data_IF_552824300464
#
_entry.id   IF_552824300464
#
_cell.length_a   1.000
_cell.length_b   1.000
_cell.length_c   1.000
_cell.angle_alpha   90.00
_cell.angle_beta   90.00
_cell.angle_gamma   90.00
#
_symmetry.space_group_name_H-M   'P 1'
#
loop_
_entity.id
_entity.type
_entity.pdbx_description
1 polymer ?
#
# COMPACT_ATOMS: atom_id res chain seq x y z
N UNK A 1 27.25 48.24 61.07
CA UNK A 1 27.52 47.31 60.96
C UNK A 1 27.27 46.94 58.71
N UNK A 2 27.95 47.44 57.72
CA UNK A 2 29.02 48.07 57.53
C UNK A 2 29.78 46.44 57.12
N UNK A 3 29.93 45.60 56.30
CA UNK A 3 30.92 45.42 55.35
C UNK A 3 31.12 45.57 54.04
N UNK A 4 31.39 46.50 53.01
CA UNK A 4 32.77 46.14 52.47
C UNK A 4 32.79 45.23 51.44
N UNK A 5 32.75 45.84 50.63
CA UNK A 5 33.95 46.39 49.28
C UNK A 5 35.29 45.43 48.66
N UNK A 6 35.05 45.03 47.98
CA UNK A 6 36.49 45.03 46.40
C UNK A 6 35.38 44.84 45.23
N UNK A 7 35.44 45.66 44.06
CA UNK A 7 36.17 46.36 43.04
C UNK A 7 37.23 45.20 42.46
N UNK A 8 36.74 44.66 41.24
CA UNK A 8 37.60 45.51 39.90
C UNK A 8 37.50 44.28 38.73
N UNK A 9 36.75 45.42 38.07
CA UNK A 9 37.03 46.06 36.38
C UNK A 9 37.92 45.00 36.21
N UNK A 10 37.55 44.82 34.83
CA UNK A 10 37.69 45.41 33.61
C UNK A 10 38.61 45.40 32.57
N UNK A 11 38.42 44.28 31.23
CA UNK A 11 39.25 45.22 30.25
C UNK A 11 38.38 44.79 29.20
N UNK A 12 38.10 45.45 27.76
CA UNK A 12 37.32 45.23 26.54
C UNK A 12 38.31 44.52 25.75
N UNK A 13 38.13 43.85 24.83
CA UNK A 13 38.57 44.21 23.08
C UNK A 13 37.23 43.88 22.33
N UNK A 14 36.74 44.49 21.59
CA UNK A 14 36.56 44.08 20.16
C UNK A 14 37.50 43.90 19.37
N UNK A 15 37.18 43.14 18.17
CA UNK A 15 36.99 43.47 16.62
C UNK A 15 36.79 42.17 16.19
N UNK A 16 35.51 41.70 15.43
CA UNK A 16 35.71 41.30 14.14
C UNK A 16 36.23 40.19 12.89
N UNK A 17 36.14 39.01 12.87
CA UNK A 17 36.19 38.34 11.98
C UNK A 17 35.13 37.35 11.66
N UNK A 18 34.15 37.71 10.02
CA UNK A 18 33.57 36.93 9.73
C UNK A 18 34.25 35.79 9.05
N UNK A 19 33.11 34.59 9.46
CA UNK A 19 32.91 32.92 8.63
C UNK A 19 31.90 32.40 9.07
N UNK A 20 30.92 33.27 8.35
CA UNK A 20 29.76 31.69 8.81
C UNK A 20 29.73 31.12 7.64
N UNK A 21 30.48 29.64 8.03
CA UNK A 21 30.52 28.30 7.44
C UNK A 21 29.15 27.65 7.80
N UNK A 22 27.96 28.16 6.63
CA UNK A 22 27.07 27.58 6.96
C UNK A 22 27.27 25.97 5.92
N UNK A 23 27.76 24.85 7.12
CA UNK A 23 27.34 23.46 7.34
C UNK A 23 26.24 23.34 6.53
N UNK A 24 26.29 23.00 5.28
CA UNK A 24 24.93 22.81 4.52
C UNK A 24 24.36 21.57 4.84
N UNK A 25 23.66 21.47 6.07
CA UNK A 25 22.78 20.36 6.57
C UNK A 25 21.69 20.25 5.17
N UNK A 26 22.24 19.60 4.25
CA UNK A 26 21.30 19.04 2.99
C UNK A 26 20.06 19.12 3.86
N UNK A 27 19.30 19.88 3.77
CA UNK A 27 17.78 19.54 4.26
C UNK A 27 17.16 18.09 3.50
N UNK A 28 17.98 16.95 4.16
CA UNK A 28 16.89 15.63 3.49
C UNK A 28 15.18 15.69 3.77
N UNK A 29 14.77 16.11 2.51
CA UNK A 29 13.07 16.91 2.71
C UNK A 29 12.75 15.76 3.35
N UNK A 30 11.82 15.60 4.07
CA UNK A 30 11.42 14.17 4.83
C UNK A 30 10.34 13.64 3.46
N UNK A 31 10.76 12.24 3.04
CA UNK A 31 10.49 11.20 2.06
C UNK A 31 8.88 10.80 2.53
N UNK A 32 8.53 11.36 4.00
CA UNK A 32 7.34 11.36 4.40
C UNK A 32 5.88 11.90 4.14
N UNK A 33 5.90 12.97 3.71
CA UNK A 33 4.97 13.80 3.78
C UNK A 33 4.95 13.64 2.32
N UNK A 34 5.36 13.22 1.11
CA UNK A 34 4.92 13.38 -0.05
C UNK A 34 4.39 11.79 -0.13
N UNK A 35 4.89 11.00 0.01
CA UNK A 35 4.80 9.38 0.05
C UNK A 35 3.04 9.34 0.28
N UNK A 36 2.36 9.84 1.58
CA UNK A 36 1.02 9.61 1.70
C UNK A 36 0.12 10.54 0.73
N UNK A 37 -0.19 11.39 0.16
CA UNK A 37 -1.01 12.20 -0.85
C UNK A 37 -0.44 11.12 -2.06
N UNK A 38 0.67 10.71 -2.16
CA UNK A 38 0.84 9.75 -3.54
C UNK A 38 0.21 8.28 -3.28
N UNK A 39 -0.26 7.81 -2.31
CA UNK A 39 -0.75 6.72 -2.01
C UNK A 39 -2.29 7.49 -1.78
N UNK A 40 -2.73 7.75 -1.06
CA UNK A 40 -4.09 8.78 -0.71
C UNK A 40 -4.61 8.43 -2.49
N UNK A 41 -4.33 9.39 -3.71
CA UNK A 41 -4.63 9.66 -4.57
C UNK A 41 -4.52 8.45 -5.17
N UNK A 42 -3.47 7.83 -5.06
CA UNK A 42 -3.50 6.31 -6.03
C UNK A 42 -4.44 5.04 -5.76
N UNK A 43 -5.12 5.18 -4.21
CA UNK A 43 -5.94 4.35 -4.06
C UNK A 43 -7.33 5.00 -4.16
N UNK A 44 -7.43 6.65 -4.04
CA UNK A 44 -8.76 6.91 -4.68
C UNK A 44 -8.89 6.93 -6.14
N UNK A 45 -7.82 6.84 -6.69
CA UNK A 45 -8.10 6.70 -8.15
C UNK A 45 -8.28 5.09 -8.65
N UNK A 46 -8.15 4.14 -7.80
CA UNK A 46 -8.01 2.96 -8.02
C UNK A 46 -9.70 2.54 -7.11
N UNK A 47 -10.03 2.83 -6.49
CA UNK A 47 -11.72 3.06 -5.79
C UNK A 47 -12.26 3.69 -7.17
N UNK A 48 -11.82 4.89 -7.83
CA UNK A 48 -12.83 5.34 -8.82
C UNK A 48 -12.94 4.39 -10.23
N UNK A 49 -11.64 4.07 -10.94
CA UNK A 49 -11.76 3.21 -11.73
C UNK A 49 -12.50 1.73 -11.52
N UNK A 50 -12.25 1.39 -10.07
CA UNK A 50 -13.18 0.14 -9.93
C UNK A 50 -14.61 0.30 -9.68
N UNK A 51 -14.93 1.54 -9.22
CA UNK A 51 -16.06 1.62 -8.78
C UNK A 51 -16.92 2.35 -10.05
N UNK A 52 -16.47 3.01 -10.91
CA UNK A 52 -16.93 3.63 -11.97
C UNK A 52 -17.11 3.30 -13.65
N UNK A 53 -16.51 1.40 -13.35
CA UNK A 53 -15.79 0.98 -14.24
C UNK A 53 -14.66 0.92 -15.65
N UNK A 54 -13.85 1.91 -15.15
CA UNK A 54 -12.94 3.10 -15.82
C UNK A 54 -12.39 2.35 -16.53
N UNK A 55 -12.11 1.73 -17.32
CA UNK A 55 -10.96 0.65 -17.49
C UNK A 55 -9.35 1.57 -18.08
N UNK A 56 -9.83 2.69 -18.70
CA UNK A 56 -8.80 3.67 -18.90
C UNK A 56 -8.45 3.94 -17.79
N UNK A 57 -8.91 4.85 -17.01
CA UNK A 57 -8.12 4.83 -15.35
C UNK A 57 -7.37 3.46 -14.58
N UNK A 58 -8.36 2.55 -14.70
CA UNK A 58 -7.64 1.52 -14.39
C UNK A 58 -5.82 0.98 -14.93
N UNK A 59 -6.30 0.91 -16.24
CA UNK A 59 -4.95 0.94 -17.01
C UNK A 59 -4.07 1.95 -16.72
N UNK A 60 -4.23 3.15 -16.78
CA UNK A 60 -3.25 3.57 -16.33
C UNK A 60 -2.82 3.57 -15.01
N UNK A 61 -3.21 2.90 -14.22
CA UNK A 61 -2.86 2.89 -12.54
C UNK A 61 -1.92 1.69 -12.60
N UNK A 62 -2.33 0.49 -13.62
CA UNK A 62 -1.78 -1.19 -14.02
C UNK A 62 -0.07 -0.63 -14.11
N UNK A 63 0.98 -1.42 -13.75
CA UNK A 63 2.43 -1.17 -13.69
C UNK A 63 2.06 -1.50 -15.75
N UNK A 64 2.83 -1.23 -16.45
CA UNK A 64 2.78 -1.56 -17.34
C UNK A 64 3.71 -3.21 -18.34
N UNK A 65 5.01 -3.80 -17.40
CA UNK A 65 5.39 -4.93 -17.35
C UNK A 65 4.51 -5.95 -16.89
N UNK A 66 3.25 -5.95 -16.04
CA UNK A 66 1.81 -6.57 -16.14
C UNK A 66 1.60 -6.25 -14.51
N UNK A 67 0.87 -7.28 -14.40
CA UNK A 67 0.34 -7.23 -12.80
C UNK A 67 0.03 -8.50 -12.75
N UNK A 68 0.22 -9.19 -11.73
CA UNK A 68 0.91 -10.43 -10.94
C UNK A 68 -0.99 -10.50 -10.75
N UNK A 69 -1.49 -11.85 -10.86
CA UNK A 69 -2.33 -12.20 -10.72
C UNK A 69 -2.54 -13.48 -9.39
N UNK A 70 -2.51 -13.35 -8.13
CA UNK A 70 -2.74 -14.55 -7.17
C UNK A 70 -3.96 -14.60 -6.87
N UNK A 71 -4.45 -16.17 -6.74
CA UNK A 71 -6.01 -16.73 -6.46
C UNK A 71 -5.53 -18.09 -5.66
N UNK A 72 -5.84 -18.09 -4.70
CA UNK A 72 -5.80 -19.61 -3.59
C UNK A 72 -6.74 -20.09 -3.81
N UNK A 73 -8.53 -19.64 -4.24
CA UNK A 73 -9.54 -20.40 -3.92
C UNK A 73 -9.91 -19.97 -6.00
N UNK A 74 -10.71 -21.04 -6.18
CA UNK A 74 -11.82 -21.21 -7.31
C UNK A 74 -12.21 -22.04 -7.31
N UNK A 75 -13.75 -21.83 -7.95
CA UNK A 75 -14.86 -22.38 -7.50
C UNK A 75 -14.64 -23.02 -9.74
N UNK A 76 -14.49 -24.19 -9.65
CA UNK A 76 -14.69 -24.76 -10.80
C UNK A 76 -15.65 -25.40 -11.48
N UNK A 77 -15.32 -25.97 -12.82
CA UNK A 77 -16.86 -26.39 -13.58
C UNK A 77 -17.55 -27.70 -12.33
N UNK A 78 -18.64 -27.87 -12.09
CA UNK A 78 -19.60 -28.98 -11.40
C UNK A 78 -19.45 -28.90 -10.00
N UNK A 79 -19.07 -27.78 -9.59
CA UNK A 79 -18.50 -27.79 -8.02
C UNK A 79 -17.01 -28.50 -7.73
N UNK A 80 -16.59 -28.25 -8.56
CA UNK A 80 -15.19 -28.93 -8.38
C UNK A 80 -14.50 -27.63 -8.12
N UNK A 81 -13.35 -27.64 -6.76
CA UNK A 81 -12.17 -26.93 -6.99
C UNK A 81 -11.46 -26.58 -8.26
N UNK A 82 -11.26 -25.38 -8.85
CA UNK A 82 -10.13 -25.35 -9.96
C UNK A 82 -8.82 -25.50 -9.46
N UNK A 83 -7.51 -25.13 -10.08
CA UNK A 83 -6.45 -24.73 -9.95
C UNK A 83 -6.37 -23.29 -9.00
N UNK A 84 -4.84 -23.57 -8.14
CA UNK A 84 -4.35 -22.08 -7.62
C UNK A 84 -3.78 -21.48 -9.16
N UNK A 85 -4.35 -20.18 -8.72
CA UNK A 85 -3.47 -19.15 -10.25
C UNK A 85 -2.83 -18.32 -9.60
N UNK A 86 -1.46 -18.41 -10.24
CA UNK A 86 0.03 -17.36 -9.60
C UNK A 86 0.57 -16.87 -10.85
N UNK A 87 0.12 -15.66 -11.49
CA UNK A 87 0.64 -15.71 -13.03
C UNK A 87 0.46 -14.16 -13.30
N UNK A 88 1.40 -14.09 -14.00
CA UNK A 88 2.18 -12.46 -14.51
C UNK A 88 1.13 -12.53 -15.84
N UNK A 89 0.23 -11.48 -15.31
CA UNK A 89 -0.91 -11.07 -16.68
C UNK A 89 -0.45 -9.98 -17.13
N UNK A 90 -0.62 -9.20 -18.80
CA UNK A 90 -0.68 -7.95 -19.17
C UNK A 90 -2.37 -7.07 -18.75
N UNK A 91 -1.65 -6.26 -18.14
CA UNK A 91 -3.33 -5.34 -17.74
C UNK A 91 -4.51 -5.51 -19.10
N UNK A 92 -4.00 -5.19 -20.21
CA UNK A 92 -4.57 -5.20 -21.26
C UNK A 92 -5.74 -6.05 -21.97
N UNK A 93 -5.47 -7.39 -20.84
CA UNK A 93 -6.02 -8.38 -21.47
C UNK A 93 -7.37 -8.26 -20.49
N UNK A 94 -8.02 -7.36 -19.78
CA UNK A 94 -9.01 -7.08 -18.94
C UNK A 94 -10.33 -6.32 -19.47
N UNK A 95 -11.02 -6.75 -19.40
CA UNK A 95 -12.45 -6.46 -20.10
C UNK A 95 -13.18 -5.51 -19.49
N UNK A 96 -14.20 -5.15 -20.25
CA UNK A 96 -15.22 -4.44 -19.98
C UNK A 96 -15.98 -3.85 -18.46
N UNK A 97 -15.76 -5.27 -18.04
CA UNK A 97 -16.68 -5.88 -16.81
C UNK A 97 -15.47 -5.73 -15.93
N UNK A 98 -14.11 -5.23 -16.13
CA UNK A 98 -13.11 -5.26 -15.01
C UNK A 98 -12.58 -6.79 -14.32
N UNK A 99 -12.73 -7.64 -15.85
CA UNK A 99 -12.25 -8.39 -15.32
C UNK A 99 -11.17 -9.59 -16.04
N UNK A 100 -10.21 -10.02 -15.93
CA UNK A 100 -9.04 -11.13 -16.33
C UNK A 100 -9.24 -12.50 -16.79
N UNK A 101 -10.05 -12.62 -18.17
CA UNK A 101 -10.40 -13.79 -18.62
C UNK A 101 -8.92 -15.14 -17.96
N UNK A 102 -9.62 -15.99 -17.51
CA UNK A 102 -8.79 -16.79 -17.08
C UNK A 102 -8.67 -18.37 -17.53
N UNK A 103 -7.97 -19.28 -18.67
CA UNK A 103 -8.58 -20.44 -19.38
C UNK A 103 -8.92 -21.24 -18.43
N UNK A 104 -10.34 -22.06 -19.12
CA UNK A 104 -10.61 -23.14 -18.20
C UNK A 104 -11.34 -22.69 -16.54
N UNK A 105 -11.36 -21.39 -16.24
CA UNK A 105 -11.96 -21.03 -14.67
C UNK A 105 -12.28 -19.97 -14.77
N UNK A 106 -13.45 -19.29 -13.50
CA UNK A 106 -13.86 -18.34 -13.27
C UNK A 106 -13.08 -17.24 -13.88
N UNK A 107 -13.20 -16.16 -14.37
CA UNK A 107 -12.56 -14.99 -14.74
C UNK A 107 -11.86 -14.63 -13.36
N UNK A 108 -11.29 -13.78 -13.53
CA UNK A 108 -10.54 -13.04 -11.98
C UNK A 108 -11.48 -11.38 -12.22
N UNK A 109 -12.21 -11.48 -11.72
CA UNK A 109 -13.33 -10.10 -11.18
C UNK A 109 -13.00 -9.16 -10.25
N UNK A 110 -12.29 -8.22 -10.46
CA UNK A 110 -11.79 -7.28 -9.19
C UNK A 110 -13.30 -6.62 -8.72
N UNK A 111 -14.51 -6.73 -9.31
CA UNK A 111 -15.23 -5.84 -8.65
C UNK A 111 -15.94 -6.81 -8.06
N UNK A 112 -15.39 -8.40 -7.91
CA UNK A 112 -16.25 -9.21 -6.53
C UNK A 112 -15.20 -8.94 -5.13
N UNK A 113 -13.96 -9.03 -5.75
CA UNK A 113 -12.77 -8.94 -4.84
C UNK A 113 -13.18 -7.61 -3.59
N UNK A 114 -13.53 -6.37 -4.58
CA UNK A 114 -13.57 -5.07 -3.92
C UNK A 114 -15.05 -4.61 -3.83
N UNK A 115 -15.88 -4.81 -2.78
CA UNK A 115 -17.51 -4.50 -3.19
C UNK A 115 -17.42 -2.53 -1.98
N UNK A 116 -16.30 -3.05 -1.53
CA UNK A 116 -16.59 -1.66 -0.30
C UNK A 116 -16.20 -0.21 -1.25
N UNK A 117 -16.00 -0.68 -2.58
CA UNK A 117 -15.43 0.73 -3.30
C UNK A 117 -16.90 1.48 -4.03
N UNK A 118 -16.83 2.89 -3.49
CA UNK A 118 -15.38 3.30 -3.36
C UNK A 118 -15.07 3.86 -2.05
N UNK A 119 -14.12 4.30 -1.99
CA UNK A 119 -13.21 4.67 -0.32
C UNK A 119 -14.13 5.68 -0.08
N UNK A 120 -15.24 5.76 0.83
CA UNK A 120 -15.47 6.97 1.72
C UNK A 120 -14.78 7.85 2.06
N UNK A 121 -13.97 7.93 2.78
CA UNK A 121 -12.79 8.42 3.64
C UNK A 121 -10.95 7.68 3.72
N UNK A 122 -10.22 8.43 3.10
CA UNK A 122 -8.71 7.52 2.70
C UNK A 122 -8.12 7.86 4.30
N UNK A 123 -8.39 8.74 4.96
CA UNK A 123 -8.18 8.93 6.55
C UNK A 123 -8.90 8.10 7.36
N UNK A 124 -9.94 7.79 7.00
CA UNK A 124 -10.59 6.68 8.02
C UNK A 124 -10.06 5.23 8.21
N UNK A 125 -9.37 5.27 6.65
CA UNK A 125 -8.72 3.35 6.54
C UNK A 125 -8.25 2.91 7.80
N UNK A 126 -7.76 1.98 8.37
CA UNK A 126 -7.01 1.39 9.42
C UNK A 126 -5.49 1.48 8.73
N UNK A 127 -4.35 1.70 9.19
CA UNK A 127 -3.12 1.40 8.82
C UNK A 127 -2.40 0.10 9.53
N UNK A 128 -2.36 -0.67 9.14
CA UNK A 128 -1.31 -1.76 9.12
C UNK A 128 -0.15 -2.09 8.66
N UNK A 129 1.04 -2.77 9.52
CA UNK A 129 2.25 -2.96 9.21
C UNK A 129 2.54 -3.92 8.47
N UNK A 130 2.99 -4.11 7.52
CA UNK A 130 3.44 -5.65 6.67
C UNK A 130 5.00 -6.04 6.72
N UNK A 131 4.83 -6.87 7.32
CA UNK A 131 6.34 -7.91 7.52
C UNK A 131 7.53 -7.39 5.86
N UNK A 132 9.11 -6.43 6.96
CA UNK A 132 9.80 -6.19 5.94
C UNK A 132 10.14 -7.77 4.50
N UNK A 133 9.74 -8.75 5.25
CA UNK A 133 10.42 -10.07 4.50
C UNK A 133 9.32 -10.15 3.00
N UNK A 134 7.97 -9.95 2.91
CA UNK A 134 7.33 -9.71 1.76
C UNK A 134 8.09 -9.04 0.72
N UNK A 135 8.71 -8.17 1.15
CA UNK A 135 9.90 -7.45 0.05
C UNK A 135 10.41 -7.74 -0.88
N UNK A 136 10.89 -9.38 -0.62
CA UNK A 136 12.30 -10.29 -1.28
C UNK A 136 11.09 -11.53 -1.72
N UNK A 137 9.91 -11.67 -1.46
CA UNK A 137 9.09 -12.84 -1.62
C UNK A 137 8.33 -12.39 -2.68
N UNK A 138 7.68 -13.53 -3.65
CA UNK A 138 6.83 -13.73 -4.28
C UNK A 138 5.24 -13.38 -3.59
N UNK A 139 4.34 -12.82 -4.70
CA UNK A 139 3.35 -12.47 -4.25
C UNK A 139 2.46 -13.58 -3.81
N UNK A 140 2.64 -14.73 -4.40
CA UNK A 140 2.02 -16.23 -3.99
C UNK A 140 2.31 -17.07 -2.15
N UNK A 141 3.14 -16.09 -1.54
CA UNK A 141 3.26 -16.78 -0.69
C UNK A 141 3.23 -15.72 0.25
N UNK A 142 2.62 -14.74 0.11
CA UNK A 142 1.85 -13.57 0.94
C UNK A 142 1.03 -13.90 1.39
N UNK A 143 0.20 -15.01 1.91
CA UNK A 143 -0.93 -15.51 2.40
C UNK A 143 -0.56 -15.29 4.20
N UNK A 144 0.24 -15.83 4.46
CA UNK A 144 0.77 -15.95 6.12
C UNK A 144 1.33 -14.48 6.70
N UNK A 145 2.07 -13.83 5.61
CA UNK A 145 2.11 -12.37 6.36
C UNK A 145 0.90 -11.20 5.93
N UNK A 146 0.12 -11.49 5.35
CA UNK A 146 -1.18 -10.79 5.26
C UNK A 146 -2.26 -10.78 6.43
N UNK A 147 -2.49 -12.76 6.28
CA UNK A 147 -3.32 -12.98 7.69
C UNK A 147 -2.52 -12.16 9.30
N UNK A 148 -1.08 -12.44 9.34
CA UNK A 148 -0.53 -11.47 10.69
C UNK A 148 -0.35 -10.33 10.96
N UNK A 149 -0.33 -9.68 9.97
CA UNK A 149 -0.77 -8.26 9.26
C UNK A 149 -2.38 -7.75 9.90
N UNK A 150 -3.04 -8.65 9.76
CA UNK A 150 -4.71 -8.24 10.16
C UNK A 150 -4.67 -9.38 11.10
N UNK A 151 -4.51 -9.86 12.19
CA UNK A 151 -4.42 -10.52 13.25
C UNK A 151 -4.59 -9.41 14.40
N UNK A 152 -5.77 -9.71 15.00
CA UNK A 152 -6.40 -8.83 16.40
C UNK A 152 -6.50 -7.56 15.69
N UNK A 153 -6.92 -7.50 14.71
CA UNK A 153 -7.71 -6.40 14.32
C UNK A 153 -9.04 -6.67 14.61
N UNK A 154 -10.21 -6.09 15.12
CA UNK A 154 -11.44 -6.59 15.15
C UNK A 154 -12.22 -7.12 14.58
N UNK A 155 -12.59 -7.87 15.12
CA UNK A 155 -13.44 -8.93 13.50
C UNK A 155 -13.93 -8.04 13.04
N UNK A 156 -13.64 -7.40 11.88
CA UNK A 156 -13.62 -6.26 11.17
C UNK A 156 -15.07 -7.30 10.20
N UNK A 157 -16.28 -6.81 11.30
CA UNK A 157 -17.62 -6.95 11.18
C UNK A 157 -18.17 -6.35 9.56
N UNK A 158 -18.08 -7.00 8.20
CA UNK A 158 -18.09 -6.46 6.74
C UNK A 158 -16.84 -5.88 6.35
N UNK A 159 -15.70 -6.65 6.49
CA UNK A 159 -14.60 -6.47 5.18
C UNK A 159 -14.49 -5.04 5.31
N UNK A 160 -14.62 -4.52 6.37
CA UNK A 160 -14.16 -2.97 6.07
C UNK A 160 -12.61 -2.40 5.49
N UNK A 161 -12.38 -1.58 4.45
CA UNK A 161 -11.30 -1.50 3.79
C UNK A 161 -9.91 -1.06 4.45
N UNK A 162 -8.78 -1.57 4.41
CA UNK A 162 -7.75 -1.38 4.96
C UNK A 162 -6.73 -0.88 4.60
N UNK A 163 -5.69 -0.15 4.74
CA UNK A 163 -4.06 -0.37 3.96
C UNK A 163 -3.16 -0.91 4.83
N UNK A 164 -2.44 -1.54 4.34
CA UNK A 164 -1.23 -2.04 4.92
C UNK A 164 -0.23 -1.77 3.63
N UNK A 165 1.08 -1.61 4.88
CA UNK A 165 2.22 -1.14 4.25
C UNK A 165 3.21 -2.01 4.08
N UNK A 166 4.19 -2.54 4.03
CA UNK A 166 5.60 -2.89 3.81
C UNK A 166 6.58 -2.05 4.58
N UNK A 167 7.45 -2.53 5.77
CA UNK A 167 8.15 -1.38 6.16
C UNK A 167 8.93 -0.66 6.00
N UNK A 168 9.47 -0.82 4.68
CA UNK A 168 10.52 -0.33 3.99
C UNK A 168 9.50 0.52 2.75
N UNK A 169 8.65 0.36 2.99
CA UNK A 169 7.28 1.32 1.92
C UNK A 169 7.56 1.01 0.15
N UNK A 170 8.05 -0.05 0.55
CA UNK A 170 8.30 -1.06 -1.45
C UNK A 170 6.97 -1.10 -1.53
N UNK A 171 6.00 -1.17 -0.78
CA UNK A 171 5.01 -1.96 -0.91
C UNK A 171 3.40 -1.32 -0.27
N UNK A 172 2.58 -1.00 -0.89
CA UNK A 172 1.36 -0.22 -0.54
C UNK A 172 0.00 -0.95 -0.80
N UNK A 173 -0.95 -1.99 -0.26
CA UNK A 173 -2.08 -2.58 -0.26
C UNK A 173 -3.00 -2.35 0.03
N UNK A 174 -4.25 -2.07 -0.71
CA UNK A 174 -5.83 -1.86 -0.20
C UNK A 174 -6.13 -3.09 -0.54
N UNK A 175 -6.77 -3.51 1.27
CA UNK A 175 -7.14 -4.47 0.97
C UNK A 175 -8.66 -4.74 1.74
N UNK A 176 -9.78 -5.49 0.95
CA UNK A 176 -10.96 -5.90 1.50
C UNK A 176 -11.28 -6.90 1.91
N UNK A 177 -10.76 -7.72 3.57
CA UNK A 177 -10.16 -8.85 3.89
C UNK A 177 -10.67 -8.65 5.55
N UNK A 178 -11.20 -10.12 5.83
CA UNK A 178 -11.26 -10.58 6.74
C UNK A 178 -11.13 -12.32 7.69
N UNK A 179 -10.94 -12.46 8.88
CA UNK A 179 -10.13 -14.18 9.36
C UNK A 179 -11.50 -14.30 9.77
N UNK A 180 -11.89 -15.06 9.11
CA UNK A 180 -12.93 -16.52 9.59
C UNK A 180 -12.55 -17.65 9.88
N UNK A 181 -12.49 -18.12 11.21
CA UNK A 181 -11.92 -19.62 11.65
C UNK A 181 -10.50 -19.80 11.38
N UNK A 182 -9.74 -18.85 11.76
CA UNK A 182 -8.68 -18.86 11.37
C UNK A 182 -7.94 -18.86 10.03
N UNK A 183 -9.25 -18.33 8.72
CA UNK A 183 -9.10 -18.27 7.38
C UNK A 183 -9.07 -16.87 6.96
N UNK A 184 -7.81 -16.62 6.13
CA UNK A 184 -7.60 -15.03 5.63
C UNK A 184 -8.73 -15.16 4.21
N UNK A 185 -9.47 -14.63 4.17
CA UNK A 185 -10.96 -14.01 3.07
C UNK A 185 -10.38 -12.74 2.28
N UNK A 186 -10.43 -12.63 1.11
CA UNK A 186 -10.65 -11.46 0.72
C UNK A 186 -9.93 -11.13 -0.44
N UNK A 187 -10.07 -9.55 -0.64
CA UNK A 187 -9.20 -8.91 -2.20
C UNK A 187 -8.27 -8.07 -1.33
N UNK A 188 -6.67 -8.07 -2.21
CA UNK A 188 -5.66 -7.31 -1.81
C UNK A 188 -5.34 -6.74 -3.13
N UNK A 189 -4.83 -5.49 -3.17
CA UNK A 189 -4.33 -4.89 -4.42
C UNK A 189 -3.13 -4.05 -4.24
N UNK A 190 -2.03 -4.63 -4.82
CA UNK A 190 -1.02 -4.27 -4.02
C UNK A 190 -0.21 -3.09 -4.76
N UNK A 191 0.34 -2.38 -4.43
CA UNK A 191 0.82 -0.98 -5.33
C UNK A 191 2.23 -0.89 -4.80
N UNK A 192 3.71 -0.61 -5.95
CA UNK A 192 4.83 -0.31 -5.80
C UNK A 192 5.12 0.97 -6.61
N UNK A 193 6.61 1.49 -6.22
CA UNK A 193 7.43 2.20 -6.69
C UNK A 193 7.74 2.11 -8.40
N UNK A 194 7.18 2.24 -9.25
CA UNK A 194 7.74 2.13 -10.55
C UNK A 194 7.54 3.44 -11.65
N UNK A 195 8.62 3.97 -11.99
CA UNK A 195 9.37 5.21 -12.75
C UNK A 195 8.67 6.39 -11.96
N UNK A 196 8.77 6.74 -10.46
CA UNK A 196 8.63 7.23 -9.40
C UNK A 196 6.94 7.21 -9.35
N UNK A 197 6.32 6.66 -10.08
CA UNK A 197 5.09 6.66 -9.44
C UNK A 197 4.29 5.18 -9.14
N UNK A 198 3.38 5.33 -7.89
CA UNK A 198 2.45 4.15 -7.37
C UNK A 198 1.83 3.24 -8.67
N UNK A 199 2.54 1.95 -8.71
CA UNK A 199 1.64 1.16 -10.30
C UNK A 199 1.31 -0.19 -9.58
N UNK A 200 -0.21 -0.63 -9.30
CA UNK A 200 -0.91 -1.59 -9.09
C UNK A 200 0.04 -2.75 -10.07
N UNK A 201 0.97 -3.82 -8.94
CA UNK A 201 1.95 -4.57 -9.59
C UNK A 201 1.23 -6.16 -9.35
N UNK A 202 -0.03 -6.43 -8.20
CA UNK A 202 -0.75 -7.58 -7.79
C UNK A 202 -2.17 -7.33 -8.12
N UNK A 203 -2.74 -8.61 -7.71
CA UNK A 203 -4.07 -8.43 -7.22
C UNK A 203 -4.38 -10.30 -6.75
N UNK A 204 -4.44 -10.12 -5.55
CA UNK A 204 -4.37 -10.97 -4.61
C UNK A 204 -5.97 -11.60 -4.07
N UNK A 205 -6.37 -12.73 -4.20
CA UNK A 205 -7.56 -13.02 -4.29
C UNK A 205 -7.66 -14.28 -3.15
N UNK A 206 -7.89 -14.22 -1.54
CA UNK A 206 -8.09 -15.05 -1.01
C UNK A 206 -9.49 -15.86 -0.86
N UNK A 207 -9.54 -16.92 -0.06
CA UNK A 207 -10.42 -17.86 -0.16
C UNK A 207 -11.76 -17.45 0.58
#
# INVERSE_FOLDING_TARGET
MIMRIFIFLAFVFFASGCSAEKTDVSTVVPVQITSNKQVETTFESFSKAVSEKNIDLFLSLANPNGIHLVRKFTSGTLGGRGPELSELTNPKKINAKLQFPIKDQTPYSIRIQFQELPIKSFTALSHQTLSAEVETLDFDTWGPFLKKALTGTPETVDRMPIMLSSANSKYYVYAEAQIIDDILVGGFAVFSMVDGKLKLVSLIELL
#
